data_IF_014055025106
#
_entry.id   IF_014055025106
#
_cell.length_a   1.000
_cell.length_b   1.000
_cell.length_c   1.000
_cell.angle_alpha   90.00
_cell.angle_beta   90.00
_cell.angle_gamma   90.00
#
_symmetry.space_group_name_H-M   'P 1'
#
loop_
_entity.id
_entity.type
_entity.pdbx_description
1 polymer ?
#
# COMPACT_ATOMS: atom_id res chain seq x y z
N UNK A 1 15.73 10.77 7.84
CA UNK A 1 15.99 9.75 6.75
C UNK A 1 14.72 8.50 6.61
N UNK A 2 14.03 7.57 7.65
CA UNK A 2 13.50 6.75 7.38
C UNK A 2 12.09 7.14 6.89
N UNK A 3 11.31 8.46 6.78
CA UNK A 3 10.52 8.78 6.93
C UNK A 3 10.18 9.33 5.11
N UNK A 4 11.55 10.27 4.56
CA UNK A 4 12.08 9.80 3.37
C UNK A 4 12.11 8.89 2.34
N UNK A 5 12.38 7.91 3.35
CA UNK A 5 12.70 6.59 2.31
C UNK A 5 11.21 5.79 2.10
N UNK A 6 10.16 5.48 2.66
CA UNK A 6 9.26 4.46 3.31
C UNK A 6 8.34 5.37 3.33
N UNK A 7 7.89 6.64 3.42
CA UNK A 7 6.41 7.74 3.41
C UNK A 7 5.64 7.15 4.36
N UNK A 8 6.65 6.45 5.38
CA UNK A 8 5.59 5.95 6.94
C UNK A 8 6.57 6.01 7.73
N UNK A 9 5.68 6.09 9.16
CA UNK A 9 5.88 6.44 10.74
C UNK A 9 6.85 4.84 10.53
N UNK A 10 8.12 5.04 11.56
CA UNK A 10 9.00 3.87 11.87
C UNK A 10 8.16 2.90 13.03
N UNK A 11 7.40 3.17 13.60
CA UNK A 11 6.91 2.53 14.42
C UNK A 11 5.81 1.57 13.51
N UNK A 12 4.39 2.10 12.70
CA UNK A 12 4.14 1.34 11.81
C UNK A 12 4.77 0.28 11.12
N UNK A 13 5.78 0.81 10.27
CA UNK A 13 6.77 -0.17 9.69
C UNK A 13 7.38 -1.43 10.68
N UNK A 14 7.82 -1.01 11.87
CA UNK A 14 8.01 -2.01 12.41
C UNK A 14 6.85 -3.25 13.23
N UNK A 15 5.50 -2.64 13.24
CA UNK A 15 4.15 -3.22 13.99
C UNK A 15 3.99 -4.14 11.70
N UNK A 16 4.14 -3.65 11.16
CA UNK A 16 3.33 -3.88 9.80
C UNK A 16 4.63 -5.44 9.88
N UNK A 17 6.35 -5.35 9.85
CA UNK A 17 7.13 -6.13 9.96
C UNK A 17 6.71 -7.45 10.72
N UNK A 18 6.65 -7.16 12.19
CA UNK A 18 6.52 -7.87 13.14
C UNK A 18 4.92 -9.15 12.79
N UNK A 19 4.01 -8.43 12.53
CA UNK A 19 2.43 -9.24 12.41
C UNK A 19 3.13 -9.75 10.77
N UNK A 20 3.66 -9.15 10.19
CA UNK A 20 3.85 -10.21 8.74
C UNK A 20 5.04 -11.60 9.37
N UNK A 21 5.80 -11.24 10.16
CA UNK A 21 6.96 -12.64 10.16
C UNK A 21 6.14 -13.26 10.83
N UNK A 22 5.18 -12.87 12.14
CA UNK A 22 4.55 -14.12 13.35
C UNK A 22 3.55 -14.69 11.91
N UNK A 23 2.26 -14.01 11.38
CA UNK A 23 1.40 -14.43 10.79
C UNK A 23 1.54 -15.00 9.08
N UNK A 24 2.17 -14.74 8.62
CA UNK A 24 2.66 -14.96 7.46
C UNK A 24 3.88 -16.22 7.10
N UNK A 25 3.74 -17.35 6.45
CA UNK A 25 4.44 -17.91 6.58
C UNK A 25 5.36 -17.61 5.35
N UNK A 26 5.48 -16.92 4.47
CA UNK A 26 6.12 -16.46 3.65
C UNK A 26 6.95 -15.58 4.07
N UNK A 27 7.20 -14.68 4.92
CA UNK A 27 8.03 -13.92 6.01
C UNK A 27 8.55 -14.12 6.55
N UNK A 28 8.38 -15.39 7.19
CA UNK A 28 9.48 -16.35 8.52
C UNK A 28 10.49 -16.52 7.54
N UNK A 29 11.98 -16.15 8.21
CA UNK A 29 13.11 -16.56 7.97
C UNK A 29 13.39 -17.28 8.41
N UNK A 30 13.41 -18.61 7.23
CA UNK A 30 14.39 -20.02 6.69
C UNK A 30 15.67 -19.91 6.49
N UNK A 31 15.74 -21.32 7.22
CA UNK A 31 17.29 -21.25 6.59
C UNK A 31 17.48 -22.47 5.14
N UNK A 32 17.69 -21.87 3.87
CA UNK A 32 18.06 -22.81 3.14
C UNK A 32 18.61 -24.46 3.70
N UNK A 33 18.57 -24.86 2.10
CA UNK A 33 19.32 -26.24 1.92
C UNK A 33 20.45 -26.13 2.12
N UNK A 34 21.27 -25.15 2.32
CA UNK A 34 22.51 -25.16 2.17
C UNK A 34 22.78 -24.35 3.85
N UNK A 35 21.95 -24.25 4.75
CA UNK A 35 21.79 -23.83 6.13
C UNK A 35 22.19 -22.27 6.38
N UNK A 36 21.97 -21.87 5.11
CA UNK A 36 21.71 -19.99 5.28
C UNK A 36 20.97 -19.68 5.25
N UNK A 37 20.79 -18.46 6.23
CA UNK A 37 19.42 -17.50 5.97
C UNK A 37 18.98 -16.94 4.66
N UNK A 38 17.63 -17.36 4.38
CA UNK A 38 17.03 -16.74 3.20
C UNK A 38 16.67 -14.87 3.45
N UNK A 39 15.93 -14.42 2.86
CA UNK A 39 15.92 -12.91 3.05
C UNK A 39 15.10 -12.72 3.78
N UNK A 40 15.44 -11.63 4.70
CA UNK A 40 14.54 -11.38 6.17
C UNK A 40 13.69 -10.76 5.48
N UNK A 41 12.53 -11.03 6.51
CA UNK A 41 11.05 -9.98 6.60
C UNK A 41 11.80 -8.88 6.07
N UNK A 42 12.41 -7.69 6.20
CA UNK A 42 12.69 -6.42 5.92
C UNK A 42 13.14 -6.53 5.11
N UNK A 43 13.94 -7.05 4.44
CA UNK A 43 14.18 -6.78 3.07
C UNK A 43 12.95 -7.21 2.29
N UNK A 44 12.43 -8.54 2.55
CA UNK A 44 11.38 -8.79 1.72
C UNK A 44 9.87 -7.23 1.38
N UNK A 45 9.97 -7.31 2.95
CA UNK A 45 8.70 -5.74 3.30
C UNK A 45 9.74 -4.55 2.66
N UNK A 46 10.59 -4.39 2.24
CA UNK A 46 11.10 -3.05 1.12
C UNK A 46 11.26 -3.04 0.42
N UNK A 47 11.15 -4.55 -0.57
CA UNK A 47 10.96 -4.42 -1.90
C UNK A 47 9.42 -4.20 -2.04
N UNK A 48 8.19 -4.72 -1.51
CA UNK A 48 7.07 -4.70 -1.59
C UNK A 48 6.55 -3.10 -1.53
N UNK A 49 7.37 -2.91 -0.66
CA UNK A 49 6.62 -1.29 -0.20
C UNK A 49 7.41 0.00 -1.45
N UNK A 50 8.75 -1.07 -1.99
CA UNK A 50 9.09 0.31 -2.35
C UNK A 50 8.64 0.04 -3.99
N UNK A 51 7.73 -1.26 -4.75
CA UNK A 51 7.51 -1.68 -5.87
C UNK A 51 5.69 -0.61 -5.86
N UNK A 52 5.31 -0.71 -4.90
CA UNK A 52 3.47 -0.34 -4.89
C UNK A 52 3.46 1.27 -5.30
N UNK A 53 4.06 2.53 -4.56
CA UNK A 53 4.11 3.44 -5.45
C UNK A 53 4.48 3.77 -6.75
N UNK A 54 5.43 3.16 -7.49
CA UNK A 54 6.37 3.72 -8.48
C UNK A 54 5.48 2.75 -9.74
N UNK A 55 4.39 1.65 -9.46
CA UNK A 55 4.17 0.92 -10.70
C UNK A 55 5.32 0.51 -11.53
N UNK A 56 6.75 0.19 -11.36
CA UNK A 56 7.67 0.38 -11.89
C UNK A 56 8.33 -1.30 -11.91
N UNK A 57 8.65 -1.96 -13.26
CA UNK A 57 9.05 -3.33 -13.04
C UNK A 57 9.44 -3.87 -12.22
N UNK A 58 9.74 -4.94 -11.80
CA UNK A 58 10.59 -5.29 -11.07
C UNK A 58 11.79 -5.16 -10.79
N UNK A 59 12.74 -5.38 -12.22
CA UNK A 59 13.85 -5.45 -12.60
C UNK A 59 14.64 -3.64 -11.73
N UNK A 60 13.48 -2.72 -11.83
CA UNK A 60 13.98 -1.52 -11.36
C UNK A 60 14.68 -1.67 -10.00
N UNK A 61 14.23 -2.65 -9.35
CA UNK A 61 14.63 -2.68 -8.05
C UNK A 61 15.53 -3.82 -7.56
N UNK A 62 15.89 -4.40 -8.83
CA UNK A 62 16.70 -5.75 -8.73
C UNK A 62 18.33 -4.78 -7.85
N UNK A 63 18.73 -3.53 -8.58
CA UNK A 63 19.90 -2.95 -8.26
C UNK A 63 20.19 -2.60 -6.65
N UNK A 64 19.15 -2.77 -6.18
CA UNK A 64 19.43 -2.06 -4.81
C UNK A 64 18.62 -3.12 -3.73
N UNK A 65 18.27 -4.19 -4.20
CA UNK A 65 18.02 -5.30 -2.98
C UNK A 65 18.67 -6.64 -3.62
N UNK A 66 19.36 -6.25 -4.94
CA UNK A 66 19.69 -7.70 -5.53
C UNK A 66 18.50 -8.61 -5.57
N UNK A 67 17.39 -8.34 -5.44
CA UNK A 67 16.45 -9.83 -5.39
C UNK A 67 16.18 -9.64 -7.22
N UNK A 68 15.56 -11.39 -7.47
CA UNK A 68 15.38 -11.18 -8.46
C UNK A 68 13.93 -11.15 -8.83
N UNK A 69 13.68 -10.73 -10.15
CA UNK A 69 12.25 -10.30 -10.18
C UNK A 69 10.95 -11.03 -10.24
N UNK A 70 11.31 -12.36 -10.20
CA UNK A 70 9.87 -13.20 -9.67
C UNK A 70 10.23 -13.27 -8.09
N UNK A 71 10.93 -13.20 -7.08
CA UNK A 71 11.10 -12.99 -6.12
C UNK A 71 10.53 -11.73 -5.58
N UNK A 72 10.92 -10.31 -5.99
CA UNK A 72 10.41 -9.30 -5.76
C UNK A 72 8.87 -9.14 -6.08
N UNK A 73 7.98 -9.65 -6.95
CA UNK A 73 6.91 -9.93 -7.76
C UNK A 73 6.61 -10.94 -6.37
N UNK A 74 6.71 -12.02 -5.62
CA UNK A 74 5.98 -12.89 -4.87
C UNK A 74 6.46 -11.81 -3.76
N UNK A 75 7.20 -11.31 -3.05
CA UNK A 75 7.34 -10.97 -1.65
C UNK A 75 6.04 -9.27 -2.05
N UNK A 76 6.24 -8.89 -3.44
CA UNK A 76 4.82 -7.81 -3.54
C UNK A 76 3.56 -8.40 -3.22
N UNK A 77 3.04 -9.76 -3.71
CA UNK A 77 1.67 -10.49 -4.16
C UNK A 77 1.71 -10.77 -2.22
N UNK A 78 2.38 -11.38 -1.52
CA UNK A 78 2.32 -11.86 -0.37
C UNK A 78 2.45 -10.65 0.57
N UNK A 79 2.69 -9.42 0.60
CA UNK A 79 2.42 -8.21 1.26
C UNK A 79 1.42 -7.56 1.09
N UNK A 80 1.17 -7.70 -0.01
CA UNK A 80 -0.18 -7.21 -0.36
C UNK A 80 -1.50 -7.73 -0.09
N UNK A 81 -1.37 -9.25 -0.06
CA UNK A 81 -2.02 -10.49 1.00
C UNK A 81 -1.96 -10.16 2.02
N UNK A 82 -0.83 -10.09 3.32
CA UNK A 82 -0.49 -10.15 4.18
C UNK A 82 -1.15 -8.53 5.17
N UNK A 83 -1.09 -7.50 3.86
CA UNK A 83 -1.77 -6.51 4.37
C UNK A 83 -2.91 -6.13 4.41
N UNK A 84 -4.00 -7.10 3.13
CA UNK A 84 -5.37 -6.85 3.86
C UNK A 84 -5.61 -7.66 4.66
N UNK A 85 -5.84 -8.84 5.09
CA UNK A 85 -5.54 -9.97 5.57
C UNK A 85 -5.28 -9.24 7.31
N UNK A 86 -4.26 -9.13 7.58
CA UNK A 86 -4.10 -8.15 8.79
C UNK A 86 -4.58 -6.85 9.39
N UNK A 87 -4.53 -5.96 8.31
CA UNK A 87 -4.77 -4.48 8.46
C UNK A 87 -6.05 -4.10 7.58
N UNK A 88 -6.92 -4.65 6.98
CA UNK A 88 -8.13 -4.86 5.73
C UNK A 88 -9.17 -4.15 6.99
N UNK A 89 -9.42 -4.82 7.75
CA UNK A 89 -10.52 -4.72 8.63
C UNK A 89 -10.38 -2.95 9.98
N UNK A 90 -8.71 -2.60 9.90
CA UNK A 90 -8.57 -1.75 10.41
C UNK A 90 -8.71 -0.45 9.63
N UNK A 91 -8.00 -0.24 8.62
CA UNK A 91 -7.54 0.36 7.75
C UNK A 91 -8.24 0.59 6.23
N UNK A 92 -8.36 -0.18 5.75
CA UNK A 92 -8.92 -0.86 3.89
C UNK A 92 -10.37 -1.36 4.18
N UNK A 93 -11.30 -0.25 5.01
CA UNK A 93 -12.91 -0.64 5.28
C UNK A 93 -13.51 0.71 5.08
N UNK A 94 -14.40 0.63 5.00
CA UNK A 94 -15.44 1.91 4.95
C UNK A 94 -15.45 2.74 6.40
N UNK A 95 -15.30 4.19 6.42
CA UNK A 95 -15.36 4.78 7.65
C UNK A 95 -16.72 4.48 8.27
N UNK A 96 -16.40 4.45 9.81
CA UNK A 96 -17.37 4.37 10.34
C UNK A 96 -18.59 5.46 10.75
N UNK A 97 -19.25 5.94 11.18
CA UNK A 97 -19.96 6.96 11.98
C UNK A 97 -19.11 7.51 12.66
N UNK A 98 -18.56 7.38 14.01
CA UNK A 98 -17.37 7.78 14.22
C UNK A 98 -16.14 8.23 14.11
N UNK A 99 -15.75 7.31 13.02
CA UNK A 99 -14.36 8.01 11.61
C UNK A 99 -14.93 9.21 11.17
N UNK A 100 -16.18 9.50 10.75
CA UNK A 100 -16.82 10.21 10.30
C UNK A 100 -17.32 11.96 10.81
N UNK A 101 -17.61 12.04 12.04
CA UNK A 101 -18.11 12.46 13.45
C UNK A 101 -16.41 13.10 13.80
N UNK A 102 -15.45 12.52 13.86
CA UNK A 102 -14.02 12.72 14.07
C UNK A 102 -13.61 13.67 12.89
N UNK A 103 -13.65 13.16 11.57
CA UNK A 103 -13.07 13.75 10.52
C UNK A 103 -13.88 15.28 10.70
N UNK A 104 -15.02 15.28 10.60
CA UNK A 104 -15.85 16.85 10.56
C UNK A 104 -15.56 17.34 12.16
N UNK A 105 -15.43 16.86 13.20
CA UNK A 105 -14.86 18.02 14.33
C UNK A 105 -13.40 18.66 14.01
N UNK A 106 -12.65 17.92 13.70
CA UNK A 106 -11.16 18.12 13.11
C UNK A 106 -11.17 19.46 12.11
N UNK A 107 -12.58 19.19 10.93
CA UNK A 107 -12.32 19.77 10.26
C UNK A 107 -13.04 21.49 10.48
N UNK A 108 -14.05 21.21 11.51
CA UNK A 108 -14.21 22.87 12.00
C UNK A 108 -13.30 23.53 12.78
N UNK A 109 -12.38 22.50 14.01
CA UNK A 109 -11.34 23.18 14.69
C UNK A 109 -10.30 23.79 13.36
N UNK A 110 -9.96 23.09 12.47
CA UNK A 110 -9.48 23.94 11.14
C UNK A 110 -9.72 25.02 10.41
N UNK A 111 -11.12 25.35 10.65
CA UNK A 111 -11.87 26.28 9.66
C UNK A 111 -12.52 25.86 8.09
N UNK A 112 -12.87 24.12 8.48
CA UNK A 112 -13.04 23.51 7.42
C UNK A 112 -14.92 22.83 8.01
N UNK A 113 -15.47 23.60 7.90
CA UNK A 113 -16.89 22.93 8.78
C UNK A 113 -17.45 22.37 7.37
N UNK A 114 -17.84 20.96 7.61
CA UNK A 114 -18.45 19.86 6.68
C UNK A 114 -17.28 19.11 5.79
N UNK A 115 -15.90 19.42 6.39
CA UNK A 115 -15.45 18.40 5.22
C UNK A 115 -14.69 17.57 5.97
N UNK A 116 -14.88 16.40 5.07
CA UNK A 116 -14.52 14.97 5.30
C UNK A 116 -13.01 14.84 5.57
N UNK A 117 -12.62 15.50 4.82
CA UNK A 117 -10.90 14.87 4.71
C UNK A 117 -10.44 15.91 3.68
N UNK A 118 -8.96 15.43 2.98
CA UNK A 118 -8.77 15.41 1.77
C UNK A 118 -9.16 14.46 0.97
N UNK A 119 -9.42 14.77 -0.06
CA UNK A 119 -9.69 13.41 -1.26
C UNK A 119 -8.44 13.31 -1.84
N UNK A 120 -7.57 12.36 -1.93
CA UNK A 120 -6.99 11.90 -3.03
C UNK A 120 -6.67 11.01 -4.14
N UNK A 121 -6.84 11.49 -5.31
CA UNK A 121 -7.68 11.08 -6.36
C UNK A 121 -6.26 9.97 -7.20
N UNK A 122 -5.72 9.10 -7.37
CA UNK A 122 -4.67 8.93 -7.89
C UNK A 122 -5.80 8.23 -9.56
N UNK A 123 -4.73 8.67 -10.45
CA UNK A 123 -5.71 8.25 -11.59
C UNK A 123 -4.74 7.35 -12.47
N UNK A 124 -5.13 5.71 -12.16
CA UNK A 124 -4.41 4.61 -12.93
C UNK A 124 -4.81 4.48 -14.21
N UNK A 125 -4.39 4.81 -15.67
CA UNK A 125 -4.36 4.52 -16.71
C UNK A 125 -4.52 2.92 -16.88
N UNK A 126 -5.62 2.51 -17.37
CA UNK A 126 -5.91 0.84 -17.31
C UNK A 126 -5.21 0.50 -19.08
N UNK A 127 -4.37 0.01 -18.87
CA UNK A 127 -3.57 -0.67 -20.45
C UNK A 127 -4.05 -1.54 -21.00
N UNK A 128 -4.91 -2.60 -19.98
CA UNK A 128 -5.77 -3.41 -20.50
C UNK A 128 -7.28 -3.49 -19.89
N UNK A 129 -7.73 -2.34 -19.73
CA UNK A 129 -9.14 -2.38 -19.59
C UNK A 129 -9.95 -2.85 -20.30
N UNK A 130 -11.01 -4.00 -20.02
CA UNK A 130 -11.91 -4.49 -21.00
C UNK A 130 -12.60 -3.58 -21.38
N UNK A 131 -12.90 -4.13 -23.11
CA UNK A 131 -13.86 -3.62 -24.08
C UNK A 131 -15.01 -2.76 -23.27
N UNK A 132 -16.01 -3.46 -22.69
CA UNK A 132 -17.50 -3.61 -22.26
C UNK A 132 -16.82 -2.56 -20.62
N UNK A 133 -15.74 -2.56 -20.90
CA UNK A 133 -15.43 -1.22 -19.45
C UNK A 133 -14.91 0.75 -19.48
N UNK A 134 -14.72 -0.25 -20.84
CA UNK A 134 -13.65 1.41 -21.63
C UNK A 134 -14.45 2.26 -21.61
N UNK A 135 -16.07 2.76 -21.60
CA UNK A 135 -16.75 3.82 -21.61
C UNK A 135 -17.35 4.04 -20.04
N UNK A 136 -17.07 4.11 -19.25
CA UNK A 136 -17.31 3.53 -18.12
C UNK A 136 -15.71 4.22 -17.64
N UNK A 137 -14.60 3.98 -17.90
CA UNK A 137 -13.54 4.55 -17.44
C UNK A 137 -12.72 5.68 -18.15
N UNK A 138 -13.86 5.83 -19.33
CA UNK A 138 -12.99 6.64 -20.25
C UNK A 138 -14.02 8.50 -20.42
N UNK A 139 -13.64 8.77 -18.47
CA UNK A 139 -14.50 10.28 -18.36
C UNK A 139 -13.56 11.10 -18.77
N UNK A 140 -13.37 11.52 -20.30
CA UNK A 140 -12.65 12.34 -20.69
C UNK A 140 -11.50 12.44 -20.54
N UNK A 141 -10.69 11.95 -20.70
CA UNK A 141 -9.06 11.45 -20.77
C UNK A 141 -9.51 10.47 -21.85
N UNK A 142 -8.08 10.58 -22.73
CA UNK A 142 -7.91 9.82 -24.06
C UNK A 142 -7.91 8.20 -24.00
N UNK A 143 -7.69 8.05 -22.42
CA UNK A 143 -7.09 6.60 -22.12
C UNK A 143 -8.00 6.09 -21.15
N UNK A 144 -8.56 4.51 -21.05
CA UNK A 144 -9.64 4.71 -19.99
C UNK A 144 -8.84 4.45 -18.14
N UNK A 145 -9.02 5.11 -17.45
CA UNK A 145 -8.62 5.60 -16.56
C UNK A 145 -9.48 5.07 -15.16
N UNK A 146 -9.11 4.36 -14.08
CA UNK A 146 -9.71 3.74 -12.75
C UNK A 146 -9.06 5.20 -11.81
N UNK A 147 -10.23 5.84 -10.84
CA UNK A 147 -9.90 6.73 -10.42
C UNK A 147 -9.95 6.06 -8.86
N UNK A 148 -9.02 5.71 -8.21
CA UNK A 148 -8.75 5.36 -6.46
C UNK A 148 -9.48 6.96 -5.58
N UNK A 149 -9.98 6.75 -5.02
CA UNK A 149 -10.42 7.53 -4.39
C UNK A 149 -10.35 7.32 -2.99
N UNK A 150 -9.11 7.79 -1.89
CA UNK A 150 -8.63 7.70 -0.20
C UNK A 150 -9.44 9.42 0.12
N UNK A 151 -10.23 9.10 1.26
CA UNK A 151 -10.62 9.90 1.88
C UNK A 151 -9.60 10.14 3.14
N UNK A 152 -8.20 10.65 3.50
CA UNK A 152 -7.38 10.53 4.52
C UNK A 152 -7.27 12.01 5.32
N UNK A 153 -7.81 11.74 6.47
CA UNK A 153 -7.48 12.16 7.97
C UNK A 153 -6.22 13.01 7.86
N UNK A 154 -5.39 14.05 8.19
CA UNK A 154 -4.23 14.21 8.35
C UNK A 154 -3.26 13.80 9.51
N UNK A 155 -3.91 12.55 10.00
CA UNK A 155 -3.12 11.97 10.96
C UNK A 155 -3.04 10.05 10.17
N UNK A 156 -3.98 9.84 8.92
CA UNK A 156 -3.84 8.75 8.19
C UNK A 156 -4.34 7.49 8.70
N UNK A 157 -5.30 7.87 9.71
CA UNK A 157 -5.73 7.05 10.25
C UNK A 157 -7.08 5.75 9.35
N UNK A 158 -8.19 7.15 8.80
CA UNK A 158 -9.16 6.78 7.34
C UNK A 158 -8.35 7.41 6.53
#
# INVERSE_FOLDING_TARGET
>A
MFRRHFRMNKPLFLRIIDRLSNEVPYFEQKRNAHGRYGLSVIQKCTAAIRMMPYGQSGDAYNEYLRLGESTALLCLENFTNGIIQLFGDEYIRRPTREDLQRLLDVGEVRGFPGMIGSIDCMHWEGKNCPTAWRGQDTRGSAKPTIVLEAVASHDLWI
#
